data_IF_723403734929
#
_entry.id   IF_723403734929
#
_cell.length_a   1.000
_cell.length_b   1.000
_cell.length_c   1.000
_cell.angle_alpha   90.00
_cell.angle_beta   90.00
_cell.angle_gamma   90.00
#
_symmetry.space_group_name_H-M   'P 1'
#
loop_
_entity.id
_entity.type
_entity.pdbx_description
1 polymer ?
#
# COMPACT_ATOMS: atom_id res chain seq x y z
N UNK A 1 -34.37 41.83 0.46
CA UNK A 1 -33.83 41.05 -0.31
C UNK A 1 -32.72 40.06 0.13
N UNK A 2 -31.32 40.68 1.15
CA UNK A 2 -30.58 39.79 1.74
C UNK A 2 -30.24 39.13 2.75
N UNK A 3 -31.44 38.23 3.06
CA UNK A 3 -31.83 36.94 3.44
C UNK A 3 -31.21 35.87 2.82
N UNK A 4 -31.92 35.22 1.63
CA UNK A 4 -31.72 34.69 1.07
C UNK A 4 -30.05 34.50 0.40
N UNK A 5 -30.03 35.35 0.01
CA UNK A 5 -28.23 35.39 -0.77
C UNK A 5 -27.32 34.71 0.57
N UNK A 6 -27.36 35.17 1.84
CA UNK A 6 -26.64 34.53 2.97
C UNK A 6 -26.99 33.06 3.20
N UNK A 7 -27.77 32.36 2.91
CA UNK A 7 -28.83 31.14 3.59
C UNK A 7 -27.84 30.41 2.22
N UNK A 8 -28.33 30.88 1.07
CA UNK A 8 -27.39 30.14 -0.24
C UNK A 8 -25.72 29.46 -0.25
N UNK A 9 -25.20 30.61 0.16
CA UNK A 9 -23.72 31.31 0.86
C UNK A 9 -23.41 29.84 1.76
N UNK A 10 -24.59 29.72 2.68
CA UNK A 10 -24.22 28.58 3.88
C UNK A 10 -24.38 27.22 3.48
N UNK A 11 -25.52 27.21 2.55
CA UNK A 11 -25.84 26.21 1.42
C UNK A 11 -24.71 25.38 1.04
N UNK A 12 -24.40 26.06 0.12
CA UNK A 12 -23.02 25.87 -0.77
C UNK A 12 -21.64 25.42 -0.06
N UNK A 13 -21.44 26.73 1.03
CA UNK A 13 -20.26 26.22 2.18
C UNK A 13 -20.49 25.32 2.87
N UNK A 14 -21.71 24.63 3.28
CA UNK A 14 -21.46 23.12 4.02
C UNK A 14 -21.91 22.40 3.02
N UNK A 15 -22.21 21.99 2.01
CA UNK A 15 -21.83 21.09 0.82
C UNK A 15 -20.86 20.84 0.70
N UNK A 16 -19.97 21.87 0.56
CA UNK A 16 -18.24 21.36 0.42
C UNK A 16 -17.60 20.97 1.20
N UNK A 17 -18.13 21.45 2.75
CA UNK A 17 -17.32 21.21 3.89
C UNK A 17 -17.82 19.68 4.47
N UNK A 18 -19.21 19.10 3.65
CA UNK A 18 -19.36 17.33 3.75
C UNK A 18 -18.95 16.57 2.44
N UNK A 19 -18.77 17.07 1.70
CA UNK A 19 -17.69 16.81 0.69
C UNK A 19 -15.79 16.45 0.86
N UNK A 20 -15.41 17.34 1.76
CA UNK A 20 -14.02 17.09 2.28
C UNK A 20 -14.03 16.20 3.25
N UNK A 21 -14.78 16.14 3.70
CA UNK A 21 -15.27 14.98 5.12
C UNK A 21 -15.52 13.45 4.57
N UNK A 22 -16.28 13.29 3.55
CA UNK A 22 -15.42 11.91 3.20
C UNK A 22 -14.04 11.47 2.35
N UNK A 23 -13.10 12.14 2.88
CA UNK A 23 -11.60 11.36 3.12
C UNK A 23 -11.50 10.09 3.50
N UNK A 24 -12.35 9.17 2.71
CA UNK A 24 -11.67 7.52 3.46
C UNK A 24 -10.30 7.54 2.27
N UNK A 25 -9.56 7.13 3.86
CA UNK A 25 -8.10 6.97 3.67
C UNK A 25 -8.50 5.56 3.00
N UNK A 26 -8.05 5.84 1.27
CA UNK A 26 -7.79 4.20 0.57
C UNK A 26 -6.55 3.73 1.33
N UNK A 27 -6.93 3.17 2.49
CA UNK A 27 -5.80 2.41 2.87
C UNK A 27 -5.56 0.81 2.13
N UNK A 28 -4.98 1.63 0.88
CA UNK A 28 -4.93 -0.29 -0.01
C UNK A 28 -3.44 -0.57 0.19
N UNK A 29 -2.38 -0.66 1.19
CA UNK A 29 -1.77 -1.37 1.49
C UNK A 29 -1.73 -1.89 3.17
N UNK A 30 -1.58 -3.07 3.40
CA UNK A 30 -1.83 -3.39 4.93
C UNK A 30 -0.48 -2.36 5.82
N UNK A 31 -0.80 -2.18 7.01
CA UNK A 31 -0.14 -1.63 7.65
C UNK A 31 0.88 -2.74 9.05
N UNK A 32 2.10 -2.78 8.46
CA UNK A 32 3.34 -3.06 9.09
C UNK A 32 3.66 -2.41 9.87
N UNK A 33 3.50 -3.00 11.34
CA UNK A 33 4.14 -2.89 12.96
C UNK A 33 6.13 -2.33 12.43
N UNK A 34 6.67 -2.64 11.50
CA UNK A 34 8.12 -2.40 10.86
C UNK A 34 8.01 -2.43 9.68
N UNK A 35 9.50 -1.89 9.00
CA UNK A 35 9.50 -2.27 7.78
C UNK A 35 10.06 -3.73 7.49
N UNK A 36 10.78 -4.22 8.40
CA UNK A 36 11.37 -5.47 8.76
C UNK A 36 10.04 -6.79 8.71
N UNK A 37 8.96 -6.35 9.84
CA UNK A 37 7.83 -7.20 9.33
C UNK A 37 7.07 -7.15 7.74
N UNK A 38 7.18 -6.33 7.27
CA UNK A 38 6.79 -5.96 5.83
C UNK A 38 7.39 -6.49 4.98
N UNK A 39 8.87 -6.84 5.10
CA UNK A 39 9.86 -7.42 4.42
C UNK A 39 9.57 -9.33 4.65
N UNK A 40 9.63 -9.48 5.37
CA UNK A 40 9.34 -10.69 5.84
C UNK A 40 8.00 -11.14 5.73
N UNK A 41 7.00 -10.89 5.24
CA UNK A 41 5.84 -11.59 4.96
C UNK A 41 5.55 -11.54 3.33
N UNK A 42 6.35 -10.39 2.41
CA UNK A 42 6.87 -10.83 1.80
C UNK A 42 7.61 -12.03 0.93
N UNK A 43 8.38 -12.50 2.02
CA UNK A 43 9.47 -13.73 1.55
C UNK A 43 8.59 -15.05 1.90
N UNK A 44 7.93 -14.41 3.05
CA UNK A 44 7.13 -15.76 3.10
C UNK A 44 5.84 -15.59 2.12
N UNK A 45 5.06 -15.01 1.61
CA UNK A 45 4.29 -14.86 0.72
C UNK A 45 4.94 -15.51 -0.07
N UNK A 46 6.49 -15.23 -1.02
CA UNK A 46 6.66 -15.96 -2.19
C UNK A 46 7.28 -17.37 -1.90
N UNK A 47 7.48 -17.56 -0.57
CA UNK A 47 7.74 -19.34 -0.21
C UNK A 47 6.63 -20.22 -0.20
N UNK A 48 5.08 -19.71 -0.11
CA UNK A 48 4.30 -20.57 -0.42
C UNK A 48 3.56 -20.38 -1.43
N UNK A 49 4.14 -19.24 -2.59
CA UNK A 49 3.46 -19.41 -3.41
C UNK A 49 1.69 -18.85 -3.20
N UNK A 50 1.70 -17.87 -2.33
CA UNK A 50 0.38 -17.23 -1.70
C UNK A 50 -0.20 -15.72 -2.84
N UNK A 51 -0.82 -15.97 -3.76
CA UNK A 51 -1.10 -14.72 -3.93
C UNK A 51 -2.29 -13.47 -3.27
N UNK A 52 -2.80 -14.34 -2.11
CA UNK A 52 -3.73 -13.12 -1.59
C UNK A 52 -2.39 -12.50 -0.16
N UNK A 53 -1.48 -13.22 -0.01
CA UNK A 53 -0.20 -12.57 1.40
C UNK A 53 0.09 -11.82 -0.23
N UNK A 54 0.55 -12.35 -1.13
CA UNK A 54 1.23 -10.82 -1.97
C UNK A 54 0.44 -9.94 -2.06
N UNK A 55 -0.89 -9.87 -2.47
CA UNK A 55 -1.60 -8.52 -2.37
C UNK A 55 -2.09 -8.05 -1.53
N UNK A 56 -1.49 -8.77 -0.05
CA UNK A 56 -2.04 -7.94 1.01
C UNK A 56 -0.73 -6.95 0.93
N UNK A 57 0.64 -7.77 0.76
CA UNK A 57 1.76 -6.85 1.14
C UNK A 57 2.12 -5.64 -0.18
N UNK A 58 1.78 -6.21 -1.77
CA UNK A 58 2.05 -5.31 -2.61
C UNK A 58 0.81 -4.28 -3.00
N UNK A 59 -0.27 -5.10 -2.35
CA UNK A 59 -1.50 -4.21 -2.62
C UNK A 59 -2.62 -4.94 -3.99
N UNK A 60 -3.07 -4.36 -4.45
CA UNK A 60 -4.30 -4.94 -5.03
C UNK A 60 -3.63 -4.94 -6.73
N UNK A 61 -2.89 -5.26 -7.03
CA UNK A 61 -2.22 -4.82 -8.29
C UNK A 61 -0.77 -5.59 -8.44
N UNK A 62 -0.72 -5.88 -6.99
CA UNK A 62 0.90 -6.33 -7.00
C UNK A 62 1.47 -7.24 -8.32
N UNK A 63 0.63 -7.93 -9.38
CA UNK A 63 1.30 -8.49 -10.89
C UNK A 63 1.81 -7.74 -12.06
N UNK A 64 1.22 -6.18 -11.63
CA UNK A 64 2.17 -5.16 -12.33
C UNK A 64 3.64 -4.60 -12.04
N UNK A 65 3.73 -5.25 -10.23
CA UNK A 65 5.34 -4.79 -9.58
C UNK A 65 6.05 -6.17 -9.82
N UNK A 66 5.53 -7.11 -10.02
CA UNK A 66 6.29 -8.15 -10.63
C UNK A 66 6.53 -8.62 -11.83
N UNK A 67 7.90 -9.10 -12.00
CA UNK A 67 8.48 -9.12 -13.54
C UNK A 67 7.09 -10.34 -14.33
N UNK A 68 6.73 -9.93 -15.51
CA UNK A 68 6.31 -10.85 -16.16
C UNK A 68 6.80 -12.31 -16.60
N UNK A 69 6.44 -13.04 -16.74
CA UNK A 69 7.05 -14.55 -17.28
C UNK A 69 8.06 -15.33 -16.22
N UNK A 70 7.77 -15.00 -14.57
CA UNK A 70 8.93 -15.37 -13.88
C UNK A 70 8.44 -16.93 -14.20
N UNK A 71 9.91 -17.91 -13.79
CA UNK A 71 9.95 -19.37 -14.20
C UNK A 71 9.81 -19.48 -13.23
N UNK A 72 10.23 -21.31 -12.27
CA UNK A 72 10.23 -21.86 -11.37
C UNK A 72 11.66 -21.45 -10.55
N UNK A 73 12.66 -21.30 -11.29
CA UNK A 73 14.23 -21.40 -10.71
C UNK A 73 13.81 -19.83 -10.55
N UNK A 74 13.65 -18.51 -11.27
CA UNK A 74 13.94 -17.61 -11.09
C UNK A 74 13.02 -16.83 -9.48
N UNK A 75 11.83 -17.74 -9.41
CA UNK A 75 11.52 -17.59 -8.16
C UNK A 75 12.61 -18.03 -6.52
N UNK A 76 12.93 -19.71 -7.24
CA UNK A 76 14.11 -20.52 -6.71
C UNK A 76 15.62 -19.42 -6.01
N UNK A 77 15.92 -18.70 -7.07
CA UNK A 77 16.96 -18.04 -7.12
C UNK A 77 16.38 -16.94 -6.26
N UNK A 78 15.63 -16.15 -6.31
CA UNK A 78 15.32 -15.17 -5.18
C UNK A 78 14.82 -16.01 -4.29
N UNK A 79 14.29 -17.18 -3.41
CA UNK A 79 14.21 -17.66 -2.06
C UNK A 79 15.46 -17.70 -1.58
N UNK A 80 16.57 -18.37 -2.58
CA UNK A 80 17.53 -18.74 -1.91
C UNK A 80 18.81 -17.79 -1.86
N UNK A 81 18.63 -16.22 -2.49
CA UNK A 81 19.03 -15.03 -1.93
C UNK A 81 18.61 -14.80 -0.66
N UNK A 82 17.40 -14.34 -0.79
CA UNK A 82 16.47 -13.99 0.45
C UNK A 82 16.77 -15.02 1.81
N UNK A 83 17.10 -16.24 1.34
CA UNK A 83 17.61 -16.88 2.71
C UNK A 83 18.89 -16.50 3.33
N UNK A 84 20.19 -16.35 2.24
CA UNK A 84 21.32 -16.25 2.50
C UNK A 84 21.53 -14.77 3.43
N UNK A 85 20.50 -13.92 2.89
CA UNK A 85 20.56 -12.58 3.47
C UNK A 85 19.31 -11.53 2.85
N UNK A 86 18.47 -11.10 4.15
CA UNK A 86 17.42 -10.21 3.50
C UNK A 86 17.51 -9.37 5.06
N UNK A 87 17.51 -7.97 4.36
CA UNK A 87 17.42 -6.66 5.51
C UNK A 87 17.27 -5.52 4.93
N UNK A 88 16.20 -4.98 5.63
CA UNK A 88 16.15 -3.42 5.79
C UNK A 88 16.91 -2.57 5.65
N UNK A 89 17.41 -1.44 4.89
CA UNK A 89 18.42 -0.44 4.64
C UNK A 89 17.78 0.74 5.10
N UNK A 90 17.79 1.52 5.73
CA UNK A 90 17.51 2.54 6.00
C UNK A 90 18.07 3.89 4.79
N UNK A 91 17.35 4.33 3.98
CA UNK A 91 17.83 5.46 3.17
C UNK A 91 17.64 7.31 3.37
N UNK A 92 18.81 7.57 3.77
CA UNK A 92 18.70 9.04 4.36
C UNK A 92 19.18 9.24 5.19
N UNK A 93 19.73 10.46 5.67
CA UNK A 93 20.23 11.12 7.04
C UNK A 93 18.77 11.39 7.30
N UNK A 94 18.67 10.72 8.85
CA UNK A 94 17.56 10.68 10.08
C UNK A 94 17.78 12.49 10.47
N UNK A 95 17.07 13.32 9.77
CA UNK A 95 17.03 14.28 10.31
C UNK A 95 15.55 14.58 11.84
#
# INVERSE_FOLDING_TARGET
>A
MKRKSRFESMLRAGALAMLLSMSVPVLAQHVYPTPDAAADALGDAVARSDPDALKQVLGANYEKLVPPGLSQNDVYDFLAAWASHHAVQPDGDKA
#
